data_IF_795202848349
#
_entry.id   IF_795202848349
#
_cell.length_a   1.000
_cell.length_b   1.000
_cell.length_c   1.000
_cell.angle_alpha   90.00
_cell.angle_beta   90.00
_cell.angle_gamma   90.00
#
_symmetry.space_group_name_H-M   'P 1'
#
loop_
_entity.id
_entity.type
_entity.pdbx_description
1 polymer ?
#
# COMPACT_ATOMS: atom_id res chain seq x y z
N UNK A 1 -27.73 3.98 -11.24
CA UNK A 1 -27.89 4.39 -9.94
C UNK A 1 -26.12 5.33 -9.81
N UNK A 2 -26.68 6.87 -9.47
CA UNK A 2 -25.29 7.71 -9.79
C UNK A 2 -25.30 8.47 -8.73
N UNK A 3 -24.07 9.43 -8.44
CA UNK A 3 -23.24 9.83 -6.81
C UNK A 3 -22.87 10.60 -7.76
N UNK A 4 -22.97 12.06 -7.58
CA UNK A 4 -22.10 13.31 -7.88
C UNK A 4 -20.63 13.17 -6.98
N UNK A 5 -19.81 13.30 -6.94
CA UNK A 5 -18.41 13.62 -6.17
C UNK A 5 -17.67 14.81 -7.23
N UNK A 6 -17.24 15.88 -6.61
CA UNK A 6 -16.86 16.86 -6.72
C UNK A 6 -17.62 17.97 -8.29
N UNK A 7 -18.53 17.48 -8.84
CA UNK A 7 -19.20 18.09 -9.62
C UNK A 7 -19.39 16.94 -11.05
N UNK A 8 -18.94 15.90 -10.51
CA UNK A 8 -18.77 14.24 -11.49
C UNK A 8 -19.69 13.86 -11.22
N UNK A 9 -20.69 13.23 -12.32
CA UNK A 9 -21.56 12.42 -11.85
C UNK A 9 -20.82 10.92 -12.25
N UNK A 10 -20.51 10.22 -11.36
CA UNK A 10 -20.28 8.60 -11.31
C UNK A 10 -21.55 7.73 -11.01
N UNK A 11 -21.44 6.84 -12.71
CA UNK A 11 -22.07 5.99 -12.19
C UNK A 11 -21.98 4.69 -11.29
N UNK A 12 -23.03 4.47 -10.54
CA UNK A 12 -22.34 2.71 -9.54
C UNK A 12 -22.66 1.65 -9.80
N UNK A 13 -21.55 0.46 -10.04
CA UNK A 13 -21.25 -0.53 -10.82
C UNK A 13 -22.00 -1.35 -9.74
N UNK A 14 -23.05 -2.22 -10.36
CA UNK A 14 -23.82 -3.38 -9.64
C UNK A 14 -22.11 -4.20 -9.52
N UNK A 15 -21.85 -5.17 -8.61
CA UNK A 15 -21.43 -6.42 -8.56
C UNK A 15 -22.01 -7.56 -8.51
N UNK A 16 -22.56 -8.48 -9.26
CA UNK A 16 -23.20 -9.62 -9.72
C UNK A 16 -22.75 -10.62 -8.66
N UNK A 17 -21.58 -10.88 -7.92
CA UNK A 17 -21.07 -11.56 -6.85
C UNK A 17 -22.18 -10.99 -5.69
N UNK A 18 -21.67 -9.87 -5.31
CA UNK A 18 -21.88 -9.40 -3.70
C UNK A 18 -23.10 -8.85 -3.96
N UNK A 19 -24.23 -8.64 -4.88
CA UNK A 19 -25.42 -8.56 -5.00
C UNK A 19 -25.62 -6.67 -4.23
N UNK A 20 -24.47 -5.90 -4.26
CA UNK A 20 -24.35 -4.38 -4.18
C UNK A 20 -24.17 -3.55 -5.24
N UNK A 21 -24.82 -2.45 -5.12
CA UNK A 21 -24.05 -1.13 -6.23
C UNK A 21 -22.82 -1.14 -5.23
N UNK A 22 -21.48 -0.79 -6.14
CA UNK A 22 -20.26 -0.65 -5.40
C UNK A 22 -20.03 0.80 -5.51
N UNK A 23 -20.22 1.21 -3.77
CA UNK A 23 -19.30 2.33 -3.92
C UNK A 23 -17.99 2.98 -4.73
N UNK A 24 -18.24 4.42 -4.52
CA UNK A 24 -16.95 4.99 -6.32
C UNK A 24 -15.76 4.46 -5.28
N UNK A 25 -14.67 3.82 -6.50
CA UNK A 25 -13.72 3.19 -6.21
C UNK A 25 -13.53 2.20 -5.60
N UNK A 26 -14.85 1.09 -5.67
CA UNK A 26 -14.69 -0.34 -4.63
C UNK A 26 -14.67 -1.00 -5.83
N UNK A 27 -14.11 -2.17 -5.98
CA UNK A 27 -14.29 -3.35 -6.84
C UNK A 27 -13.87 -4.55 -6.30
N UNK A 28 -14.44 -5.13 -6.76
CA UNK A 28 -14.89 -6.94 -6.65
C UNK A 28 -13.39 -7.75 -6.97
N UNK A 29 -12.93 -8.55 -5.65
CA UNK A 29 -11.61 -8.77 -6.07
C UNK A 29 -11.96 -10.30 -6.01
N UNK A 30 -11.39 -10.82 -6.91
CA UNK A 30 -12.08 -12.55 -7.34
C UNK A 30 -11.26 -13.64 -6.21
N UNK A 31 -10.07 -12.86 -6.01
CA UNK A 31 -8.93 -13.70 -5.17
C UNK A 31 -9.34 -13.86 -3.22
N UNK A 32 -9.98 -12.70 -3.45
CA UNK A 32 -10.87 -12.30 -1.46
C UNK A 32 -12.47 -12.63 -1.73
N UNK A 33 -13.17 -13.05 -2.93
CA UNK A 33 -14.05 -13.23 -3.25
C UNK A 33 -14.67 -11.96 -2.44
N UNK A 34 -14.62 -10.72 -2.61
CA UNK A 34 -15.26 -9.71 -1.69
C UNK A 34 -15.21 -8.64 -2.51
N UNK A 35 -15.71 -7.33 -2.37
CA UNK A 35 -16.17 -6.03 -2.78
C UNK A 35 -14.87 -5.55 -1.33
N UNK A 36 -13.89 -4.53 -1.92
CA UNK A 36 -12.97 -3.92 -1.51
C UNK A 36 -13.07 -2.15 -1.83
N UNK A 37 -13.32 -1.48 -0.89
CA UNK A 37 -13.57 0.27 -0.67
C UNK A 37 -12.24 0.80 -1.01
N UNK A 38 -12.42 1.78 -1.87
CA UNK A 38 -10.93 2.23 -2.20
C UNK A 38 -9.76 1.28 -2.78
N UNK A 39 -10.03 0.13 -3.81
CA UNK A 39 -9.38 -0.86 -4.03
C UNK A 39 -8.13 -0.47 -4.81
N UNK A 40 -6.62 -0.52 -4.09
CA UNK A 40 -5.50 -0.94 -5.12
C UNK A 40 -5.49 -1.82 -5.87
N UNK A 41 -4.65 -3.08 -5.04
CA UNK A 41 -4.30 -4.04 -5.83
C UNK A 41 -4.77 -5.48 -4.81
N UNK A 42 -5.09 -6.57 -5.32
CA UNK A 42 -4.27 -8.20 -4.59
C UNK A 42 -2.99 -8.20 -4.54
N UNK A 43 -2.50 -8.15 -3.29
CA UNK A 43 -1.22 -8.46 -3.02
C UNK A 43 -1.05 -9.61 -2.50
N UNK A 44 -0.27 -10.58 -3.55
CA UNK A 44 -0.39 -12.28 -3.36
C UNK A 44 0.89 -11.54 -2.00
N UNK A 45 1.77 -11.19 -1.83
CA UNK A 45 2.69 -11.14 -0.52
C UNK A 45 2.38 -11.04 0.41
N UNK A 46 0.83 -10.12 0.82
CA UNK A 46 -0.03 -10.36 2.21
C UNK A 46 -0.75 -10.91 2.36
N UNK A 47 -1.46 -11.90 1.19
CA UNK A 47 -2.08 -12.92 1.19
C UNK A 47 -3.67 -12.00 1.06
N UNK A 48 -3.74 -10.89 0.60
CA UNK A 48 -5.23 -9.81 1.48
C UNK A 48 -5.00 -9.01 -0.27
N UNK A 49 -5.90 -8.38 -0.11
CA UNK A 49 -6.72 -7.35 -0.78
C UNK A 49 -5.77 -5.81 0.33
N UNK A 50 -5.10 -5.13 -0.78
CA UNK A 50 -4.96 -3.17 -0.41
C UNK A 50 -5.83 -2.79 -0.64
N UNK A 51 -6.20 -2.03 -0.10
CA UNK A 51 -7.38 -0.87 -0.30
C UNK A 51 -7.68 0.14 1.12
N UNK A 52 -8.82 0.95 0.44
CA UNK A 52 -8.44 1.84 2.07
C UNK A 52 -8.51 2.01 3.35
N UNK A 53 -8.93 0.92 3.94
CA UNK A 53 -8.58 0.24 5.19
C UNK A 53 -6.82 0.16 5.78
N UNK A 54 -6.13 -0.76 4.58
CA UNK A 54 -4.78 -0.83 4.82
C UNK A 54 -3.67 -0.54 4.11
N UNK A 55 -4.21 0.49 3.14
CA UNK A 55 -3.64 1.65 2.03
C UNK A 55 -2.45 2.17 2.95
N UNK A 56 -2.51 2.79 3.62
CA UNK A 56 -1.71 3.80 4.63
C UNK A 56 -0.27 2.35 5.73
N UNK A 57 -1.50 1.60 6.07
CA UNK A 57 -0.48 0.39 6.55
C UNK A 57 0.92 -0.62 6.16
N UNK A 58 0.02 -0.36 4.61
CA UNK A 58 1.09 -1.27 3.62
C UNK A 58 2.04 -0.28 3.04
N UNK A 59 1.93 1.24 3.17
CA UNK A 59 3.22 2.27 2.42
C UNK A 59 3.94 1.96 4.09
N UNK A 60 3.61 2.01 5.00
CA UNK A 60 4.50 1.33 6.09
C UNK A 60 5.40 0.57 6.27
N UNK A 61 4.50 -0.60 5.31
CA UNK A 61 5.01 -2.36 5.34
C UNK A 61 6.25 -1.90 4.59
N UNK A 62 5.86 -1.16 3.43
CA UNK A 62 7.23 -1.16 2.40
C UNK A 62 8.57 -0.37 2.72
N UNK A 63 8.36 0.79 3.42
CA UNK A 63 9.54 1.67 4.44
C UNK A 63 10.28 1.00 5.16
N UNK A 64 9.32 0.08 6.22
CA UNK A 64 10.18 -1.21 6.81
C UNK A 64 10.65 -1.95 6.51
N UNK A 65 10.12 -2.25 6.08
CA UNK A 65 11.01 -3.47 4.54
C UNK A 65 12.29 -2.86 4.29
N UNK A 66 12.18 -1.24 3.76
CA UNK A 66 13.45 -0.57 2.86
C UNK A 66 14.30 -0.35 4.19
N UNK A 67 13.96 -0.11 5.20
CA UNK A 67 14.87 -0.03 6.40
C UNK A 67 15.46 -1.20 6.95
N UNK A 68 14.64 -2.41 7.01
CA UNK A 68 15.68 -3.51 7.31
C UNK A 68 16.56 -3.75 6.22
N UNK A 69 16.09 -3.74 5.40
CA UNK A 69 17.45 -4.10 4.08
C UNK A 69 18.13 -3.09 4.37
N UNK A 70 18.70 -1.69 4.29
CA UNK A 70 19.55 -1.41 4.53
C UNK A 70 20.01 -1.62 6.02
N UNK A 71 19.70 -2.11 6.97
CA UNK A 71 20.50 -2.52 7.99
C UNK A 71 20.56 -3.82 8.08
N UNK A 72 20.75 -4.64 6.91
CA UNK A 72 21.39 -5.59 6.97
C UNK A 72 22.43 -5.79 6.04
N UNK A 73 22.26 -4.85 4.94
CA UNK A 73 23.38 -4.27 3.86
C UNK A 73 24.52 -3.87 5.43
N UNK A 74 24.30 -3.21 5.82
CA UNK A 74 25.10 -2.03 6.72
C UNK A 74 25.88 -3.48 7.47
N UNK A 75 25.21 -4.10 8.32
CA UNK A 75 25.68 -4.92 9.03
C UNK A 75 27.09 -5.88 8.49
N UNK A 76 25.94 -6.41 7.19
CA UNK A 76 27.03 -7.49 6.34
C UNK A 76 28.53 -6.82 6.22
N UNK A 77 28.72 -5.16 4.95
CA UNK A 77 29.77 -4.28 5.43
C UNK A 77 30.20 -4.08 6.17
N UNK A 78 29.42 -4.21 7.18
CA UNK A 78 30.24 -3.85 8.80
C UNK A 78 31.43 -4.54 9.15
N UNK A 79 30.44 -5.96 9.00
CA UNK A 79 31.55 -7.74 9.16
C UNK A 79 32.38 -8.12 8.23
N UNK A 80 32.39 -7.43 6.99
CA UNK A 80 33.17 -7.54 6.05
C UNK A 80 34.55 -6.86 6.18
N UNK A 81 34.50 -5.52 5.97
CA UNK A 81 35.65 -4.48 6.50
C UNK A 81 35.98 -4.90 7.89
N UNK A 82 35.43 -5.58 9.27
CA UNK A 82 35.95 -5.23 10.09
C UNK A 82 37.06 -6.75 10.13
N UNK A 83 36.54 -7.37 9.87
CA UNK A 83 36.84 -9.19 9.58
C UNK A 83 37.79 -9.48 8.76
N UNK A 84 38.15 -8.62 7.00
CA UNK A 84 39.03 -8.75 6.44
C UNK A 84 40.26 -7.87 6.67
N UNK A 85 40.07 -6.64 7.67
CA UNK A 85 40.88 -5.86 8.16
C UNK A 85 41.71 -6.42 9.31
N UNK A 86 41.27 -7.57 9.94
CA UNK A 86 41.72 -8.24 11.02
C UNK A 86 42.65 -9.51 10.00
N UNK A 87 41.89 -9.77 8.76
CA UNK A 87 42.76 -10.94 8.18
C UNK A 87 44.24 -10.64 7.83
N UNK A 88 45.08 -11.79 8.05
CA UNK A 88 46.22 -11.76 7.42
C UNK A 88 46.36 -12.67 5.89
N UNK A 89 45.18 -12.49 4.92
CA UNK A 89 44.58 -13.36 3.67
C UNK A 89 44.29 -12.40 2.90
N UNK A 90 44.62 -12.74 1.46
CA UNK A 90 44.30 -11.99 0.17
C UNK A 90 42.61 -12.29 0.58
N UNK A 91 41.73 -11.11 -0.57
CA UNK A 91 40.40 -11.02 -0.23
C UNK A 91 39.84 -12.69 -1.19
N UNK A 92 40.40 -13.09 -2.06
CA UNK A 92 39.62 -14.67 -2.60
C UNK A 92 39.66 -15.67 -1.26
N UNK A 93 40.77 -15.75 -0.53
CA UNK A 93 40.63 -17.27 0.23
C UNK A 93 39.56 -16.37 1.36
N UNK A 94 39.49 -15.30 1.89
CA UNK A 94 38.46 -14.89 2.77
C UNK A 94 37.11 -14.86 2.26
N UNK A 95 37.21 -14.27 1.03
CA UNK A 95 36.08 -14.70 0.53
C UNK A 95 35.11 -15.88 0.38
N UNK A 96 36.09 -17.02 0.16
CA UNK A 96 35.39 -18.96 0.41
C UNK A 96 35.18 -19.05 2.41
N UNK A 97 36.02 -18.59 2.81
CA UNK A 97 35.82 -18.67 4.25
C UNK A 97 35.05 -17.98 4.58
N UNK A 98 34.32 -16.94 3.96
CA UNK A 98 33.00 -15.86 4.82
C UNK A 98 32.50 -15.80 3.72
N UNK A 99 31.30 -16.81 2.86
CA UNK A 99 30.60 -16.20 1.61
C UNK A 99 29.00 -15.74 2.12
N UNK A 100 29.02 -16.17 3.39
CA UNK A 100 27.58 -16.07 3.63
C UNK A 100 26.98 -14.22 3.57
N UNK A 101 28.03 -13.27 4.48
CA UNK A 101 27.91 -11.91 4.52
C UNK A 101 27.23 -11.35 2.86
N UNK A 102 28.30 -11.61 1.75
CA UNK A 102 28.64 -11.23 0.59
C UNK A 102 27.41 -11.85 -0.24
N UNK A 103 26.67 -13.15 -0.05
CA UNK A 103 25.88 -13.56 -0.52
C UNK A 103 24.68 -12.45 -0.20
N UNK A 104 23.74 -12.58 1.32
CA UNK A 104 23.41 -11.81 1.87
C UNK A 104 23.37 -10.45 1.34
N UNK A 105 24.37 -9.83 1.73
CA UNK A 105 24.45 -7.80 0.91
C UNK A 105 23.65 -8.08 -0.55
N UNK A 106 24.44 -9.06 -1.79
CA UNK A 106 23.89 -8.54 -2.74
C UNK A 106 22.49 -9.11 -2.47
N UNK A 107 21.76 -10.25 -2.10
CA UNK A 107 20.69 -10.98 -1.99
C UNK A 107 19.52 -9.51 -1.42
N UNK A 108 20.36 -8.91 -0.61
CA UNK A 108 19.19 -7.46 0.35
C UNK A 108 19.62 -6.44 -0.85
N UNK A 109 20.81 -5.91 -1.62
CA UNK A 109 21.14 -5.26 -2.34
C UNK A 109 19.14 -5.36 -3.58
N UNK A 110 19.47 -6.21 -4.19
CA UNK A 110 18.61 -6.54 -5.56
C UNK A 110 17.38 -6.71 -4.74
N UNK A 111 16.85 -7.27 -3.65
CA UNK A 111 15.64 -6.68 -3.28
C UNK A 111 15.09 -5.04 -2.87
N UNK A 112 16.05 -4.82 -2.22
CA UNK A 112 16.09 -3.25 -1.95
C UNK A 112 15.91 -2.24 -3.26
N UNK A 113 16.42 -2.53 -4.74
CA UNK A 113 16.18 -1.88 -5.51
C UNK A 113 14.82 -2.23 -6.08
N UNK A 114 13.90 -3.32 -6.11
CA UNK A 114 12.64 -3.37 -5.89
C UNK A 114 11.84 -2.60 -5.60
N UNK A 115 12.15 -2.79 -3.87
CA UNK A 115 11.41 -2.20 -3.06
C UNK A 115 10.99 -0.80 -3.09
N UNK A 116 12.58 0.21 -3.65
CA UNK A 116 13.04 1.40 -3.95
C UNK A 116 11.23 1.85 -4.62
N UNK A 117 11.49 0.90 -6.03
CA UNK A 117 11.18 1.25 -6.85
C UNK A 117 9.15 1.31 -6.60
N UNK A 118 8.90 0.11 -6.06
CA UNK A 118 7.43 0.05 -5.40
C UNK A 118 7.30 0.87 -4.61
N UNK A 119 8.33 1.52 -3.71
CA UNK A 119 8.05 2.47 -2.88
C UNK A 119 7.36 3.90 -3.68
N UNK A 120 8.63 4.05 -4.37
CA UNK A 120 8.63 5.58 -4.85
C UNK A 120 7.36 5.73 -5.74
N UNK A 121 6.57 4.55 -6.39
CA UNK A 121 6.03 4.80 -7.39
C UNK A 121 4.48 4.14 -6.38
N UNK A 122 4.42 4.20 -5.26
CA UNK A 122 2.81 4.33 -4.28
C UNK A 122 3.17 6.01 -3.78
N UNK A 123 3.84 6.60 -3.56
CA UNK A 123 4.70 7.36 -2.99
C UNK A 123 3.90 8.61 -4.05
N UNK A 124 4.49 8.14 -5.41
CA UNK A 124 3.75 8.83 -6.42
C UNK A 124 1.79 8.70 -6.56
N UNK A 125 1.50 7.75 -6.44
CA UNK A 125 0.04 8.02 -6.28
C UNK A 125 -0.38 8.31 -5.50
N UNK A 126 0.22 8.07 -4.26
CA UNK A 126 -0.03 9.08 -2.82
C UNK A 126 -0.48 10.96 -3.30
N UNK A 127 0.84 11.24 -3.66
CA UNK A 127 0.72 12.67 -4.37
C UNK A 127 -0.35 13.05 -5.60
N UNK A 128 -0.54 12.27 -6.71
CA UNK A 128 -1.72 12.04 -7.18
C UNK A 128 -3.34 11.78 -6.43
N UNK A 129 -3.51 11.39 -5.62
CA UNK A 129 -4.68 11.18 -5.29
C UNK A 129 -5.38 9.72 -5.58
N UNK A 130 -4.29 8.95 -6.96
CA UNK A 130 -4.93 7.59 -7.28
C UNK A 130 -4.24 6.45 -6.53
N UNK A 131 -4.86 5.39 -6.88
CA UNK A 131 -4.86 3.96 -6.62
C UNK A 131 -4.12 3.70 -7.94
N UNK A 132 -3.19 2.17 -7.66
CA UNK A 132 -2.70 1.05 -8.57
C UNK A 132 -3.81 0.95 -9.81
N UNK A 133 -5.00 0.54 -9.31
CA UNK A 133 -5.75 0.15 -10.40
C UNK A 133 -6.20 1.62 -11.11
N UNK A 134 -6.35 2.65 -10.62
CA UNK A 134 -7.21 3.90 -11.42
C UNK A 134 -6.21 4.28 -12.44
N UNK A 135 -4.42 4.18 -12.06
CA UNK A 135 -3.65 4.37 -12.91
C UNK A 135 -3.46 3.42 -13.88
N UNK A 136 -3.47 2.30 -13.70
CA UNK A 136 -2.82 1.25 -14.70
C UNK A 136 -4.37 1.15 -15.74
N UNK A 137 -5.87 1.99 -15.27
CA UNK A 137 -6.72 1.92 -15.98
C UNK A 137 -7.06 3.46 -16.72
N UNK A 138 -5.69 3.83 -17.02
CA UNK A 138 -5.48 5.53 -16.97
C UNK A 138 -7.00 6.08 -17.22
N UNK A 139 -7.71 6.15 -16.07
CA UNK A 139 -8.62 6.97 -15.79
C UNK A 139 -8.70 8.43 -16.55
N UNK A 140 -9.24 9.02 -17.59
CA UNK A 140 -9.15 10.45 -17.49
C UNK A 140 -9.62 11.31 -16.38
N UNK A 141 -10.26 11.02 -15.29
CA UNK A 141 -10.66 12.16 -14.55
C UNK A 141 -10.36 11.57 -13.38
N UNK A 142 -9.94 12.13 -12.48
CA UNK A 142 -9.25 12.42 -11.01
C UNK A 142 -10.20 12.61 -9.81
N UNK A 143 -11.43 12.53 -9.69
CA UNK A 143 -11.94 13.41 -8.45
C UNK A 143 -11.54 13.54 -6.87
N UNK A 144 -10.51 12.51 -6.89
CA UNK A 144 -10.41 12.48 -5.79
C UNK A 144 -9.22 12.86 -5.44
N UNK A 145 -8.17 13.55 -6.66
CA UNK A 145 -6.92 14.67 -6.42
C UNK A 145 -7.36 15.82 -6.03
N UNK A 146 -6.53 15.90 -4.98
CA UNK A 146 -6.93 17.69 -4.38
C UNK A 146 -5.38 18.27 -4.06
N UNK A 147 -4.42 17.95 -4.85
CA UNK A 147 -2.96 18.93 -5.25
C UNK A 147 -2.22 17.97 -3.77
N UNK A 148 -1.07 17.87 -4.19
CA UNK A 148 0.18 16.64 -3.95
C UNK A 148 -0.04 16.93 -2.02
N UNK A 149 -0.14 18.34 -1.58
CA UNK A 149 0.19 18.66 -0.29
C UNK A 149 -0.85 18.37 0.65
N UNK A 150 -2.71 18.38 -0.02
CA UNK A 150 -3.70 18.28 0.48
C UNK A 150 -3.53 16.06 0.64
N UNK A 151 -3.36 15.80 -0.22
CA UNK A 151 -3.28 13.91 -0.97
C UNK A 151 -2.64 13.64 0.01
N UNK A 152 -1.11 14.29 0.25
CA UNK A 152 -0.43 13.93 1.74
C UNK A 152 -0.97 13.71 2.73
N UNK A 153 -1.94 15.44 3.47
CA UNK A 153 -2.41 15.38 4.71
C UNK A 153 -3.39 14.34 5.13
N UNK A 154 -4.04 14.14 3.67
CA UNK A 154 -5.11 12.91 3.84
C UNK A 154 -4.71 11.42 4.09
N UNK A 155 -3.28 11.08 3.12
CA UNK A 155 -2.92 10.15 3.63
C UNK A 155 -1.97 10.04 5.12
N UNK A 156 -1.62 10.80 5.11
CA UNK A 156 -1.04 11.18 6.72
C UNK A 156 -1.86 11.17 8.15
N UNK A 157 -2.67 12.13 7.91
CA UNK A 157 -3.41 12.27 9.03
C UNK A 157 -5.29 12.39 8.94
N UNK A 158 -5.76 11.65 7.96
CA UNK A 158 -7.23 11.03 8.31
C UNK A 158 -7.30 10.00 8.69
N UNK A 159 -8.22 9.87 10.29
CA UNK A 159 -8.79 8.59 10.67
C UNK A 159 -8.70 7.51 9.94
N UNK A 160 -7.81 6.46 10.74
CA UNK A 160 -7.80 5.01 9.80
C UNK A 160 -9.89 5.24 10.20
N UNK A 161 -10.04 4.25 9.30
CA UNK A 161 -11.56 3.83 9.33
C UNK A 161 -12.31 2.93 10.22
N UNK A 162 -10.96 2.05 11.26
CA UNK A 162 -11.61 1.45 12.15
C UNK A 162 -11.81 2.80 13.61
N UNK A 163 -11.00 3.58 13.51
CA UNK A 163 -10.90 4.78 14.55
C UNK A 163 -12.24 5.44 14.28
N UNK A 164 -12.61 5.84 12.79
CA UNK A 164 -13.44 6.50 12.36
C UNK A 164 -15.22 5.83 12.99
N UNK A 165 -15.50 3.97 12.68
CA UNK A 165 -16.39 3.31 13.14
C UNK A 165 -16.47 3.21 14.20
N UNK A 166 -15.20 3.41 15.08
CA UNK A 166 -15.87 3.10 16.52
C UNK A 166 -16.08 4.14 17.07
N UNK A 167 -15.67 5.55 16.33
CA UNK A 167 -16.52 6.83 16.72
C UNK A 167 -18.27 7.06 15.83
N UNK A 168 -18.08 6.25 15.34
CA UNK A 168 -19.60 6.49 15.02
C UNK A 168 -20.74 5.50 15.45
N UNK A 169 -19.79 4.26 16.17
CA UNK A 169 -20.83 3.53 17.06
C UNK A 169 -21.02 4.05 18.40
N UNK A 170 -20.33 5.47 18.66
CA UNK A 170 -20.70 5.98 20.07
C UNK A 170 -21.59 7.16 19.75
N UNK A 171 -22.35 7.23 18.51
CA UNK A 171 -23.08 8.09 17.93
C UNK A 171 -24.49 7.07 18.36
N UNK A 172 -25.54 7.50 19.41
CA UNK A 172 -26.68 6.82 19.41
C UNK A 172 -27.39 6.77 18.28
N UNK A 173 -27.70 5.42 17.83
CA UNK A 173 -28.36 4.71 16.25
C UNK A 173 -29.40 5.75 16.49
N UNK A 174 -29.46 7.00 15.47
CA UNK A 174 -30.89 7.19 15.10
C UNK A 174 -31.83 5.89 14.69
N UNK A 175 -32.95 5.61 14.67
CA UNK A 175 -32.92 4.10 13.97
C UNK A 175 -33.31 4.56 12.92
N UNK A 176 -33.14 3.76 11.91
CA UNK A 176 -33.56 4.11 10.31
C UNK A 176 -35.39 4.23 10.65
N UNK A 177 -35.31 5.33 10.14
CA UNK A 177 -37.26 5.52 9.85
C UNK A 177 -36.88 4.86 8.22
N UNK A 178 -37.61 3.50 8.59
CA UNK A 178 -37.92 2.89 7.21
C UNK A 178 -39.15 3.42 6.44
N UNK A 179 -38.33 4.19 5.68
CA UNK A 179 -39.19 4.78 4.75
C UNK A 179 -40.50 3.70 3.76
N UNK A 180 -41.50 3.48 4.23
CA UNK A 180 -42.78 2.60 3.77
C UNK A 180 -43.29 3.17 2.75
N UNK A 181 -42.48 2.99 1.45
CA UNK A 181 -43.43 3.58 0.39
C UNK A 181 -44.75 2.35 0.56
N UNK A 182 -45.79 3.15 0.77
CA UNK A 182 -47.02 3.50 0.05
C UNK A 182 -48.13 4.27 0.04
#
# INVERSE_FOLDING_TARGET
METVIKGYNIELQFCTTCKIHRPPRAHHCRFCDNCVDGFDHHCPWIGNCVGKRNYRRFNYFLWAVIVTLVYFIAICVYFIVRKYGEAQTDFISFFEANPAPFCVAVYCTVILLSMLSLTFYHCGLILGGTTTYEDLKKLNVHPWDHGWKMNLYHFLCDPDIETALHDTEKIPLVPPQILTLQ
#
